data_IF_268761768115
#
_entry.id   IF_268761768115
#
_cell.length_a   1.000
_cell.length_b   1.000
_cell.length_c   1.000
_cell.angle_alpha   90.00
_cell.angle_beta   90.00
_cell.angle_gamma   90.00
#
_symmetry.space_group_name_H-M   'P 1'
#
loop_
_entity.id
_entity.type
_entity.pdbx_description
1 polymer ?
#
# COMPACT_ATOMS: atom_id res chain seq x y z
N UNK A 1 16.74 -0.45 10.74
CA UNK A 1 15.53 -1.73 10.37
C UNK A 1 14.81 -1.21 10.34
N UNK A 2 13.74 -0.83 9.44
CA UNK A 2 12.23 -1.10 8.94
C UNK A 2 11.61 -2.12 9.70
N UNK A 3 10.91 -2.38 10.55
CA UNK A 3 10.27 -3.62 11.53
C UNK A 3 9.64 -4.33 9.99
N UNK A 4 9.83 -5.74 9.62
CA UNK A 4 9.46 -6.50 8.78
C UNK A 4 7.65 -6.91 8.38
N UNK A 5 7.21 -6.24 9.75
CA UNK A 5 5.92 -6.85 10.26
C UNK A 5 4.93 -5.39 9.56
N UNK A 6 5.28 -4.53 9.23
CA UNK A 6 4.55 -3.01 8.53
C UNK A 6 4.24 -3.66 7.18
N UNK A 7 5.18 -4.65 6.35
CA UNK A 7 4.88 -4.99 5.04
C UNK A 7 3.83 -5.98 5.18
N UNK A 8 3.98 -6.82 5.85
CA UNK A 8 2.80 -8.20 6.11
C UNK A 8 1.43 -7.81 5.77
N UNK A 9 0.74 -8.30 5.28
CA UNK A 9 -0.71 -8.15 4.76
C UNK A 9 -1.38 -9.46 5.15
N UNK A 10 -2.28 -9.54 6.51
CA UNK A 10 -3.32 -10.35 6.73
C UNK A 10 -4.94 -10.37 6.43
N UNK A 11 -5.81 -11.04 6.18
CA UNK A 11 -7.11 -11.01 6.09
C UNK A 11 -7.97 -9.76 7.12
N UNK A 12 -7.32 -9.80 7.83
CA UNK A 12 -8.01 -8.70 8.90
C UNK A 12 -7.63 -7.29 8.16
N UNK A 13 -6.50 -6.98 7.36
CA UNK A 13 -6.48 -5.51 6.68
C UNK A 13 -7.45 -5.38 5.81
N UNK A 14 -8.22 -6.34 5.21
CA UNK A 14 -9.16 -6.15 3.89
C UNK A 14 -10.40 -6.03 4.76
N UNK A 15 -10.86 -5.73 5.92
CA UNK A 15 -11.80 -5.71 6.61
C UNK A 15 -12.36 -4.31 6.08
N UNK A 16 -13.65 -3.99 6.16
CA UNK A 16 -14.44 -2.81 5.36
C UNK A 16 -14.18 -1.73 6.01
N UNK A 17 -15.08 -2.27 7.37
CA UNK A 17 -14.88 -1.29 8.56
C UNK A 17 -14.03 -1.63 9.90
N UNK A 18 -13.86 -0.65 10.53
CA UNK A 18 -12.55 -1.04 11.84
C UNK A 18 -12.86 0.18 12.95
N UNK A 19 -12.80 -0.67 13.84
CA UNK A 19 -12.62 0.25 15.31
C UNK A 19 -11.04 1.09 15.21
N UNK A 20 -11.50 2.21 15.50
CA UNK A 20 -10.50 3.15 15.20
C UNK A 20 -9.84 3.96 16.85
N UNK A 21 -9.01 3.82 17.43
CA UNK A 21 -8.50 4.59 18.61
C UNK A 21 -6.96 5.67 18.46
N UNK A 22 -7.37 7.09 19.27
CA UNK A 22 -6.51 7.71 19.45
C UNK A 22 -5.49 7.04 20.23
N UNK A 23 -3.97 7.56 19.83
CA UNK A 23 -3.26 6.61 20.38
C UNK A 23 -3.00 7.60 22.21
N UNK A 24 -3.31 7.91 23.12
CA UNK A 24 -2.84 8.72 24.09
C UNK A 24 -1.76 8.63 24.75
N UNK A 25 -0.85 7.96 24.61
CA UNK A 25 0.41 7.54 25.14
C UNK A 25 1.81 7.68 24.36
N UNK A 26 1.76 7.91 23.13
CA UNK A 26 2.14 7.68 21.86
C UNK A 26 3.38 8.86 21.51
N UNK A 27 3.66 9.54 20.49
CA UNK A 27 4.32 10.21 20.03
C UNK A 27 3.04 11.30 19.52
N UNK A 28 3.42 12.72 20.12
CA UNK A 28 2.90 13.79 19.61
C UNK A 28 3.40 14.93 18.81
N UNK A 29 2.47 15.46 17.85
CA UNK A 29 3.10 16.76 17.31
C UNK A 29 3.18 17.36 18.03
N UNK A 30 3.88 18.85 17.52
CA UNK A 30 4.93 19.38 18.07
C UNK A 30 3.24 21.11 18.77
N UNK A 31 2.21 20.73 18.02
CA UNK A 31 0.76 21.15 18.81
C UNK A 31 0.38 20.23 20.09
N UNK A 32 0.96 19.33 20.69
CA UNK A 32 0.65 18.19 21.85
C UNK A 32 -0.57 16.87 21.26
N UNK A 33 -1.05 16.95 20.02
CA UNK A 33 -1.85 16.50 20.05
C UNK A 33 -1.71 15.07 19.33
N UNK A 34 -2.12 13.96 19.59
CA UNK A 34 -1.51 12.50 19.21
C UNK A 34 -1.35 12.22 17.73
N UNK A 35 0.03 11.91 17.96
CA UNK A 35 0.28 11.77 16.08
C UNK A 35 -0.49 10.50 15.21
N UNK A 36 -0.58 9.60 16.31
CA UNK A 36 -1.03 8.53 15.63
C UNK A 36 -2.53 7.65 15.68
N UNK A 37 -2.92 7.29 15.07
CA UNK A 37 -4.54 6.39 15.29
C UNK A 37 -3.89 5.41 15.29
N UNK A 38 -4.50 4.02 15.54
CA UNK A 38 -4.45 2.98 15.74
C UNK A 38 -5.79 2.36 15.35
N UNK A 39 -5.92 1.07 14.33
CA UNK A 39 -7.00 0.38 13.93
C UNK A 39 -6.62 -0.87 15.19
N UNK A 40 -7.82 -0.97 15.67
CA UNK A 40 -7.88 -1.79 16.69
C UNK A 40 -8.32 -3.37 16.46
N UNK A 41 -8.36 -3.53 15.19
CA UNK A 41 -8.63 -5.11 14.30
C UNK A 41 -7.43 -5.37 14.18
N UNK A 42 -6.10 -4.58 13.31
CA UNK A 42 -5.40 -4.71 13.18
C UNK A 42 -4.02 -4.89 13.94
N UNK A 43 -3.95 -3.45 15.09
CA UNK A 43 -3.03 -3.42 15.90
C UNK A 43 -1.67 -2.13 15.54
N UNK A 44 -2.24 -1.84 13.32
CA UNK A 44 -1.64 -1.10 13.14
C UNK A 44 -1.44 0.76 13.30
N UNK A 45 -0.53 1.16 13.72
CA UNK A 45 -0.31 2.49 13.39
C UNK A 45 -0.64 3.70 12.51
N UNK A 46 -1.15 4.54 12.05
CA UNK A 46 -1.58 5.67 10.99
C UNK A 46 -1.23 7.02 11.51
N UNK A 47 -1.14 7.91 10.70
CA UNK A 47 -1.35 9.17 10.65
C UNK A 47 -2.31 9.52 11.42
N UNK A 48 -2.31 10.46 12.37
CA UNK A 48 -3.85 10.76 13.13
C UNK A 48 -4.02 12.05 12.46
N UNK A 49 -4.62 12.21 11.13
CA UNK A 49 -4.97 13.28 10.35
C UNK A 49 -6.43 13.87 10.45
N UNK A 50 -6.62 14.58 10.20
CA UNK A 50 -8.18 15.01 10.45
C UNK A 50 -9.05 14.34 8.79
N UNK A 51 -10.11 13.97 9.16
CA UNK A 51 -11.17 13.41 8.43
C UNK A 51 -10.90 14.23 7.07
N UNK A 52 -11.17 15.69 6.60
CA UNK A 52 -11.13 16.17 5.73
C UNK A 52 -9.68 16.03 4.71
N UNK A 53 -8.22 16.27 5.95
CA UNK A 53 -7.42 16.02 4.85
C UNK A 53 -7.42 14.58 4.10
N UNK A 54 -7.81 13.12 4.99
CA UNK A 54 -7.64 12.19 4.22
C UNK A 54 -8.63 11.90 3.25
N UNK A 55 -9.82 12.42 2.76
CA UNK A 55 -10.91 12.65 2.20
C UNK A 55 -10.17 13.21 0.74
N UNK A 56 -9.84 14.23 0.77
CA UNK A 56 -9.34 15.29 0.04
C UNK A 56 -7.87 14.21 -0.82
N UNK A 57 -7.05 13.74 -0.17
CA UNK A 57 -5.99 12.88 -0.18
C UNK A 57 -6.73 11.57 -1.57
N UNK A 58 -8.06 10.60 -0.59
CA UNK A 58 -8.60 9.88 -1.17
C UNK A 58 -9.15 10.15 -2.67
N UNK A 59 -9.25 11.62 -2.99
CA UNK A 59 -10.42 12.39 -3.73
C UNK A 59 -8.47 12.73 -5.03
N UNK A 60 -7.79 12.78 -4.82
CA UNK A 60 -6.51 13.10 -5.15
C UNK A 60 -6.15 11.40 -5.96
N UNK A 61 -6.56 10.27 -4.97
CA UNK A 61 -6.15 9.16 -5.17
C UNK A 61 -7.31 8.30 -6.39
N UNK A 62 -8.51 8.79 -6.26
CA UNK A 62 -9.12 8.00 -7.22
C UNK A 62 -8.98 9.09 -8.70
N UNK A 63 -8.44 10.56 -8.91
CA UNK A 63 -8.05 10.52 -9.90
C UNK A 63 -6.88 9.83 -10.53
N UNK A 64 -5.39 10.20 -9.61
CA UNK A 64 -4.57 9.63 -9.51
C UNK A 64 -4.12 7.86 -10.20
N UNK A 65 -4.90 7.51 -9.86
CA UNK A 65 -4.81 6.09 -9.55
C UNK A 65 -5.12 5.36 -11.09
N UNK A 66 -6.08 5.83 -11.63
CA UNK A 66 -6.43 5.21 -13.45
C UNK A 66 -5.29 5.88 -13.96
N UNK A 67 -4.69 7.46 -13.82
CA UNK A 67 -3.92 7.71 -15.04
C UNK A 67 -2.61 7.21 -14.92
N UNK A 68 -2.22 7.02 -13.72
CA UNK A 68 -0.32 6.82 -13.10
C UNK A 68 -0.68 4.97 -14.07
N UNK A 69 -1.61 4.20 -13.51
CA UNK A 69 -1.47 2.76 -13.26
C UNK A 69 -2.18 2.23 -15.22
N UNK A 70 -2.62 3.33 -16.30
CA UNK A 70 -2.91 2.82 -17.34
C UNK A 70 -1.57 2.69 -17.46
N UNK A 71 -0.64 3.45 -17.27
CA UNK A 71 0.83 3.48 -18.25
C UNK A 71 1.67 2.33 -17.04
N UNK A 72 1.97 2.54 -15.93
CA UNK A 72 2.54 1.83 -15.35
C UNK A 72 2.26 0.17 -15.12
N UNK A 73 0.98 -0.46 -15.32
CA UNK A 73 0.51 -1.44 -14.95
C UNK A 73 0.64 -2.24 -16.02
N UNK A 74 0.16 -1.73 -17.61
CA UNK A 74 0.92 -2.27 -18.73
C UNK A 74 1.81 -2.65 -18.81
N UNK A 75 2.94 -1.84 -18.65
CA UNK A 75 4.36 -2.05 -18.78
C UNK A 75 4.89 -3.23 -17.75
N UNK A 76 4.26 -2.92 -16.56
CA UNK A 76 4.83 -4.04 -15.89
C UNK A 76 4.25 -5.34 -15.98
N UNK A 77 3.03 -5.44 -16.49
CA UNK A 77 2.49 -6.74 -17.17
C UNK A 77 3.13 -7.37 -18.15
N UNK A 78 3.47 -6.55 -19.53
CA UNK A 78 4.20 -7.11 -20.20
C UNK A 78 5.68 -7.31 -20.50
N UNK A 79 6.87 -6.69 -19.25
CA UNK A 79 7.84 -6.91 -19.05
C UNK A 79 7.76 -8.48 -18.13
N UNK A 80 6.47 -8.65 -16.95
CA UNK A 80 6.49 -10.08 -16.62
C UNK A 80 6.15 -11.36 -17.13
N UNK A 81 4.93 -11.13 -18.49
CA UNK A 81 4.87 -11.86 -19.34
C UNK A 81 5.92 -12.15 -20.17
N UNK A 82 6.27 -11.14 -21.05
CA UNK A 82 8.13 -11.30 -21.70
C UNK A 82 8.88 -12.69 -21.04
N UNK A 83 9.05 -12.05 -19.50
CA UNK A 83 10.12 -12.65 -18.71
C UNK A 83 9.48 -14.25 -18.53
N UNK A 84 8.03 -14.17 -18.54
CA UNK A 84 7.40 -15.30 -18.56
C UNK A 84 7.90 -16.85 -19.29
N UNK A 85 7.68 -16.22 -20.69
CA UNK A 85 7.66 -16.20 -22.30
C UNK A 85 8.95 -16.79 -22.49
N UNK A 86 10.01 -15.95 -22.18
CA UNK A 86 11.10 -16.12 -22.64
C UNK A 86 11.76 -17.10 -21.32
N UNK A 87 11.15 -17.51 -20.74
CA UNK A 87 11.79 -18.47 -19.47
C UNK A 87 13.21 -18.04 -18.96
N UNK A 88 12.96 -16.76 -18.76
CA UNK A 88 14.33 -16.08 -18.35
C UNK A 88 14.54 -16.73 -16.64
N UNK A 89 13.36 -16.81 -15.69
CA UNK A 89 13.67 -17.37 -14.84
C UNK A 89 14.51 -18.79 -14.42
N UNK A 90 14.81 -19.95 -15.72
CA UNK A 90 15.46 -20.91 -15.81
C UNK A 90 16.51 -20.65 -16.52
N UNK A 91 16.73 -19.64 -16.91
CA UNK A 91 18.13 -19.42 -17.56
C UNK A 91 18.97 -18.42 -17.20
N UNK A 92 19.18 -17.57 -15.85
CA UNK A 92 19.80 -16.87 -15.34
C UNK A 92 20.88 -17.95 -14.98
N UNK A 93 22.07 -17.83 -15.89
CA UNK A 93 23.33 -18.48 -15.36
C UNK A 93 24.46 -17.97 -14.14
N UNK A 94 23.97 -16.81 -13.78
CA UNK A 94 25.24 -16.15 -12.99
C UNK A 94 24.93 -16.60 -11.28
N UNK A 95 23.68 -17.34 -10.74
CA UNK A 95 23.24 -17.48 -9.22
C UNK A 95 23.63 -18.55 -8.58
N UNK A 96 24.94 -19.10 -8.21
CA UNK A 96 25.60 -20.60 -8.07
C UNK A 96 24.92 -21.54 -7.11
N UNK A 97 23.52 -20.53 -5.98
CA UNK A 97 23.07 -21.24 -5.18
C UNK A 97 21.58 -21.07 -4.99
N UNK A 98 21.20 -20.79 -6.53
CA UNK A 98 19.76 -20.36 -6.61
C UNK A 98 18.33 -21.82 -7.30
N UNK A 99 18.17 -22.16 -5.98
CA UNK A 99 17.69 -23.63 -6.22
C UNK A 99 16.46 -23.56 -7.54
N UNK A 100 15.73 -24.67 -8.42
CA UNK A 100 14.97 -24.82 -9.02
C UNK A 100 13.86 -24.54 -8.73
N UNK A 101 13.44 -25.01 -7.20
CA UNK A 101 12.56 -24.68 -6.22
C UNK A 101 12.18 -23.09 -6.32
N UNK A 102 13.10 -22.13 -5.83
CA UNK A 102 12.85 -20.44 -5.75
C UNK A 102 12.53 -19.97 -7.07
N UNK A 103 13.50 -20.61 -8.26
CA UNK A 103 13.19 -20.05 -9.58
C UNK A 103 11.66 -20.88 -9.97
N UNK A 104 10.98 -21.79 -9.91
CA UNK A 104 9.49 -22.06 -9.59
C UNK A 104 8.68 -21.30 -9.03
N UNK A 105 9.31 -20.70 -7.56
CA UNK A 105 7.95 -19.99 -6.91
C UNK A 105 8.46 -18.26 -7.87
N UNK A 106 8.92 -17.81 -8.80
CA UNK A 106 9.66 -16.31 -8.91
C UNK A 106 8.43 -16.61 -9.95
N UNK A 107 8.42 -17.80 -10.54
CA UNK A 107 8.16 -17.64 -12.23
C UNK A 107 6.39 -17.69 -11.76
N UNK A 108 5.84 -18.59 -10.66
CA UNK A 108 4.20 -18.32 -9.68
C UNK A 108 4.19 -17.17 -9.20
N UNK A 109 4.40 -16.75 -8.56
CA UNK A 109 4.61 -15.16 -8.40
C UNK A 109 4.09 -14.38 -9.35
N UNK A 110 5.11 -14.17 -10.25
CA UNK A 110 4.77 -13.18 -11.42
C UNK A 110 3.83 -13.72 -12.17
N UNK A 111 3.31 -14.68 -12.20
CA UNK A 111 1.78 -15.19 -13.32
C UNK A 111 1.10 -14.96 -12.43
N UNK A 112 0.81 -14.86 -11.13
CA UNK A 112 0.04 -14.25 -9.99
C UNK A 112 -0.57 -12.82 -9.83
N UNK A 113 0.96 -12.44 -9.85
CA UNK A 113 0.75 -10.66 -10.64
C UNK A 113 0.00 -10.58 -11.34
N UNK A 114 0.60 -11.20 -12.81
CA UNK A 114 0.03 -10.95 -13.69
C UNK A 114 -1.71 -10.53 -13.75
N UNK A 115 -2.34 -11.95 -13.22
CA UNK A 115 -3.57 -11.95 -13.20
C UNK A 115 -4.51 -11.24 -12.17
N UNK A 116 -3.46 -10.89 -11.37
CA UNK A 116 -3.82 -10.36 -10.01
C UNK A 116 -4.07 -8.77 -10.54
N UNK A 117 -3.42 -7.99 -11.03
CA UNK A 117 -3.40 -7.04 -11.59
C UNK A 117 -4.66 -6.39 -11.49
N UNK A 118 -5.35 -6.93 -12.88
CA UNK A 118 -6.69 -5.96 -12.88
C UNK A 118 -7.32 -5.73 -11.52
N UNK A 119 -7.29 -7.28 -10.89
CA UNK A 119 -7.85 -7.17 -9.16
C UNK A 119 -7.60 -5.91 -8.30
N UNK A 120 -6.42 -5.97 -8.65
CA UNK A 120 -5.49 -4.92 -7.68
C UNK A 120 -6.06 -3.75 -8.12
N UNK A 121 -6.43 -3.43 -9.19
CA UNK A 121 -6.44 -2.02 -9.97
C UNK A 121 -7.83 -1.60 -9.37
N UNK A 122 -9.21 -2.30 -9.55
CA UNK A 122 -9.93 -1.98 -9.27
C UNK A 122 -10.18 -1.94 -8.07
N UNK A 123 -9.56 -2.96 -7.00
CA UNK A 123 -9.35 -2.82 -5.44
C UNK A 123 -8.40 -1.30 -4.81
N UNK A 124 -7.87 -0.82 -5.60
CA UNK A 124 -7.31 0.30 -4.96
C UNK A 124 -8.22 1.64 -5.65
N UNK A 125 -8.66 1.44 -6.87
CA UNK A 125 -9.59 2.48 -7.10
C UNK A 125 -11.02 2.60 -6.91
N UNK A 126 -11.69 1.37 -6.09
CA UNK A 126 -12.65 0.93 -5.23
C UNK A 126 -12.26 1.46 -3.78
N UNK A 127 -11.23 1.63 -3.49
CA UNK A 127 -10.99 1.82 -2.29
C UNK A 127 -10.72 3.67 -1.46
N UNK A 128 -9.27 4.00 -2.40
CA UNK A 128 -10.22 5.32 -3.00
C UNK A 128 -11.25 6.21 -2.65
N UNK A 129 -12.32 5.35 -3.60
CA UNK A 129 -13.91 6.40 -4.04
C UNK A 129 -14.24 5.73 -2.34
N UNK A 130 -14.11 4.80 -2.12
CA UNK A 130 -14.89 4.55 -0.27
C UNK A 130 -14.27 5.32 0.69
N UNK A 131 -13.02 5.37 0.55
CA UNK A 131 -12.36 6.56 1.28
C UNK A 131 -12.59 8.30 1.02
N UNK A 132 -13.01 8.63 0.33
CA UNK A 132 -14.13 9.84 0.10
C UNK A 132 -14.69 9.90 1.08
N UNK A 133 -15.94 8.94 1.42
CA UNK A 133 -17.00 8.66 2.43
C UNK A 133 -16.42 8.21 3.53
N UNK A 134 -15.86 6.95 3.63
CA UNK A 134 -15.49 6.09 5.22
C UNK A 134 -13.56 6.58 4.93
N UNK A 135 -12.79 7.61 5.49
CA UNK A 135 -11.54 8.44 5.04
C UNK A 135 -10.88 7.38 5.75
N UNK A 136 -10.87 7.11 7.26
CA UNK A 136 -10.10 6.07 7.57
C UNK A 136 -9.80 4.51 7.72
N UNK A 137 -11.13 4.02 7.02
CA UNK A 137 -11.40 2.55 6.58
C UNK A 137 -10.72 2.44 4.92
N UNK A 138 -11.16 3.62 4.26
CA UNK A 138 -10.84 3.32 2.83
C UNK A 138 -8.96 3.40 2.76
N UNK A 139 -8.61 4.89 3.35
CA UNK A 139 -6.85 5.04 3.17
C UNK A 139 -6.25 3.18 3.77
N UNK A 140 -6.90 2.93 5.05
CA UNK A 140 -6.39 1.39 4.74
C UNK A 140 -6.12 0.78 4.31
N UNK A 141 -7.59 0.24 3.28
CA UNK A 141 -8.14 -0.55 2.73
C UNK A 141 -6.85 -0.34 1.23
N UNK A 142 -6.49 1.05 0.93
CA UNK A 142 -6.11 1.19 -0.04
C UNK A 142 -4.46 1.17 0.11
N UNK A 143 -4.18 0.89 1.37
CA UNK A 143 -2.58 0.95 1.88
C UNK A 143 -2.16 -0.62 1.90
N UNK A 144 -3.44 -1.44 1.84
CA UNK A 144 -3.38 -3.22 2.04
C UNK A 144 -3.51 -3.64 0.54
N UNK A 145 -3.99 -2.85 0.21
CA UNK A 145 -4.02 -3.67 -1.54
C UNK A 145 -2.57 -3.17 -2.08
N UNK A 146 -1.87 -1.45 -1.99
CA UNK A 146 -0.84 -1.66 -2.15
C UNK A 146 0.39 -2.63 -1.87
N UNK A 147 0.54 -3.17 -0.55
CA UNK A 147 1.26 -3.86 0.25
C UNK A 147 0.98 -5.24 -0.26
N UNK A 148 -0.35 -5.47 -0.69
CA UNK A 148 -0.51 -7.03 -1.22
C UNK A 148 -0.04 -7.47 -1.96
N UNK A 149 -0.13 -6.47 -3.32
CA UNK A 149 0.16 -6.56 -4.56
C UNK A 149 1.67 -6.02 -5.33
N UNK A 150 2.29 -5.15 -4.46
CA UNK A 150 3.01 -4.25 -4.92
C UNK A 150 4.48 -4.86 -3.65
N UNK A 151 3.89 -5.04 -2.66
CA UNK A 151 5.37 -5.15 -1.60
C UNK A 151 6.10 -4.22 -1.31
N UNK A 152 5.25 -2.84 -2.03
CA UNK A 152 5.71 -1.62 -1.83
C UNK A 152 4.81 -0.62 -2.13
N UNK A 153 4.72 0.75 -1.18
CA UNK A 153 3.88 1.79 -2.31
C UNK A 153 4.05 2.40 -2.89
N UNK A 154 3.11 2.57 -3.86
CA UNK A 154 3.02 3.41 -5.42
C UNK A 154 3.31 4.86 -5.19
N UNK A 155 2.00 5.18 -4.95
CA UNK A 155 1.26 6.46 -4.73
C UNK A 155 0.96 6.77 -3.28
N UNK A 156 0.72 6.01 -2.32
CA UNK A 156 0.18 6.35 -0.84
C UNK A 156 1.28 6.02 0.35
N UNK A 157 2.21 6.94 0.07
CA UNK A 157 3.04 6.29 1.41
C UNK A 157 2.54 7.13 2.54
N UNK A 158 1.99 8.18 2.84
CA UNK A 158 1.17 8.42 3.89
C UNK A 158 0.41 7.61 4.36
N UNK A 159 -0.39 6.99 3.67
CA UNK A 159 -1.90 5.70 4.04
C UNK A 159 -1.23 4.63 4.55
N UNK A 160 0.32 4.31 4.33
CA UNK A 160 1.30 2.86 5.13
C UNK A 160 1.17 3.35 6.57
N UNK A 161 1.04 2.02 7.43
CA UNK A 161 1.14 2.08 8.64
C UNK A 161 2.47 2.93 9.10
N UNK A 162 2.90 3.82 9.90
CA UNK A 162 4.20 3.90 10.57
C UNK A 162 4.75 5.06 9.63
N UNK A 163 3.73 6.27 8.83
CA UNK A 163 4.01 6.41 7.68
C UNK A 163 5.11 7.47 8.06
N UNK A 164 6.52 6.96 6.55
CA UNK A 164 7.62 7.78 6.80
C UNK A 164 7.67 8.98 6.52
N UNK A 165 6.27 9.74 5.40
CA UNK A 165 6.20 10.91 4.66
C UNK A 165 4.67 11.23 4.28
N UNK A 166 4.42 12.61 4.72
CA UNK A 166 3.00 13.18 4.18
C UNK A 166 2.94 12.83 2.57
N UNK A 167 1.63 13.05 2.00
CA UNK A 167 1.43 13.49 0.71
C UNK A 167 1.88 14.16 0.09
N UNK A 168 2.82 14.29 -0.89
CA UNK A 168 4.28 15.40 -1.29
C UNK A 168 5.35 15.43 0.01
N UNK A 169 5.20 14.99 0.83
CA UNK A 169 6.78 14.77 1.05
C UNK A 169 6.94 16.10 2.40
N UNK A 170 5.77 16.55 2.88
CA UNK A 170 5.90 17.26 4.26
C UNK A 170 6.26 16.54 5.45
N UNK A 171 6.77 17.34 6.28
CA UNK A 171 7.11 16.26 7.72
C UNK A 171 6.59 15.61 8.69
N UNK A 172 6.83 14.19 8.39
CA UNK A 172 6.12 13.45 9.37
C UNK A 172 5.79 13.57 11.09
N UNK A 173 6.34 14.52 11.54
CA UNK A 173 6.21 15.58 12.76
C UNK A 173 5.27 16.39 13.13
N UNK A 174 5.15 16.82 11.81
CA UNK A 174 4.00 18.17 11.99
C UNK A 174 2.63 17.56 11.58
N UNK A 175 1.71 18.26 12.04
CA UNK A 175 -0.26 17.88 11.57
C UNK A 175 0.01 18.43 9.87
N UNK A 176 -0.54 17.44 9.08
CA UNK A 176 -0.81 17.74 7.93
C UNK A 176 -2.24 18.98 7.54
N UNK A 177 -1.72 19.93 7.01
CA UNK A 177 -2.32 21.70 7.28
C UNK A 177 -3.47 21.94 6.21
N UNK A 178 -3.87 20.64 5.23
CA UNK A 178 -4.33 20.73 4.46
C UNK A 178 -6.02 20.20 4.75
#
# INVERSE_FOLDING_TARGET
MADSTSLSVTLKDFQPYNSWKVEGNGKKYEGGKPANLIDETTGRKYGNESKGCVRFKCALLTLGTPLVHAIAAPLNVAYRILKLISFFHFWKPQEGNYSFKARALDAAADLLRVVGTPIALLGLELSAVFGIFTPYDGRKLYASFERAFYNHFILAPCFQPDPKTHLLGGDPNKPDQF
#
